data_IF_148829595824
#
_entry.id   IF_148829595824
#
_cell.length_a   1.000
_cell.length_b   1.000
_cell.length_c   1.000
_cell.angle_alpha   90.00
_cell.angle_beta   90.00
_cell.angle_gamma   90.00
#
_symmetry.space_group_name_H-M   'P 1'
#
loop_
_entity.id
_entity.type
_entity.pdbx_description
1 polymer ?
#
# COMPACT_ATOMS: atom_id res chain seq x y z
N UNK A 1 36.67 5.60 -6.74
CA UNK A 1 35.45 4.72 -6.98
C UNK A 1 35.83 4.49 -5.65
N UNK A 2 35.00 5.22 -4.31
CA UNK A 2 34.48 4.86 -3.06
C UNK A 2 33.45 4.71 -2.30
N UNK A 3 32.42 4.55 -3.51
CA UNK A 3 30.86 4.51 -2.86
C UNK A 3 30.52 3.61 -2.23
N UNK A 4 31.30 2.54 -1.64
CA UNK A 4 31.06 1.26 -1.70
C UNK A 4 31.79 0.08 -0.82
N UNK A 5 32.59 1.10 0.34
CA UNK A 5 33.54 0.93 0.89
C UNK A 5 32.59 0.87 2.29
N UNK A 6 31.90 0.27 3.16
CA UNK A 6 31.40 0.41 4.21
C UNK A 6 32.37 -0.34 5.19
N UNK A 7 33.25 -0.97 4.95
CA UNK A 7 34.14 -1.27 5.36
C UNK A 7 33.55 -2.76 6.13
N UNK A 8 32.11 -3.19 5.38
CA UNK A 8 31.38 -4.65 5.79
C UNK A 8 32.64 -5.85 5.15
N UNK A 9 32.76 -7.07 5.56
CA UNK A 9 33.17 -8.32 5.31
C UNK A 9 32.31 -8.80 4.01
N UNK A 10 32.94 -8.79 3.13
CA UNK A 10 31.89 -9.68 2.01
C UNK A 10 31.14 -10.95 2.23
N UNK A 11 31.17 -11.67 3.65
CA UNK A 11 30.84 -12.18 4.48
C UNK A 11 29.38 -12.23 5.37
N UNK A 12 29.52 -11.06 5.44
CA UNK A 12 27.91 -10.22 6.19
C UNK A 12 26.84 -10.65 5.48
N UNK A 13 26.29 -11.13 6.89
CA UNK A 13 25.13 -11.63 6.51
C UNK A 13 23.83 -10.43 6.30
N UNK A 14 23.90 -9.68 6.53
CA UNK A 14 22.96 -8.67 6.23
C UNK A 14 22.71 -8.20 4.66
N UNK A 15 24.17 -8.12 4.14
CA UNK A 15 24.14 -7.98 2.96
C UNK A 15 24.15 -8.80 2.06
N UNK A 16 24.05 -10.38 2.23
CA UNK A 16 23.78 -11.65 1.85
C UNK A 16 22.16 -11.52 1.56
N UNK A 17 21.46 -11.07 2.86
CA UNK A 17 20.11 -11.08 2.82
C UNK A 17 19.41 -10.04 2.16
N UNK A 18 20.07 -9.23 2.16
CA UNK A 18 19.52 -8.01 0.54
C UNK A 18 19.76 -8.32 -0.35
N UNK A 19 20.80 -8.59 -0.94
CA UNK A 19 21.77 -9.98 -2.10
C UNK A 19 20.28 -10.76 -2.58
N UNK A 20 20.02 -11.62 -2.09
CA UNK A 20 18.84 -12.44 -1.90
C UNK A 20 17.34 -11.90 -1.84
N UNK A 21 17.33 -10.83 -1.55
CA UNK A 21 15.70 -10.21 -1.04
C UNK A 21 14.97 -10.35 -2.56
N UNK A 22 15.14 -9.80 -3.99
CA UNK A 22 15.09 -9.78 -5.32
C UNK A 22 14.36 -11.43 -5.30
N UNK A 23 15.26 -12.10 -5.04
CA UNK A 23 14.64 -13.88 -5.84
C UNK A 23 13.33 -14.22 -4.65
N UNK A 24 13.57 -13.62 -3.55
CA UNK A 24 12.52 -13.91 -2.51
C UNK A 24 11.42 -13.21 -2.41
N UNK A 25 11.28 -12.10 -3.02
CA UNK A 25 10.32 -11.12 -2.86
C UNK A 25 9.07 -11.38 -3.46
N UNK A 26 7.69 -11.07 -2.96
CA UNK A 26 6.60 -11.64 -3.82
C UNK A 26 5.93 -10.06 -3.80
N UNK A 27 6.04 -9.54 -5.46
CA UNK A 27 5.19 -8.44 -5.41
C UNK A 27 3.68 -8.22 -4.79
N UNK A 28 3.56 -7.51 -3.54
CA UNK A 28 2.27 -7.57 -3.22
C UNK A 28 1.01 -7.38 -4.22
N UNK A 29 -0.22 -7.54 -3.93
CA UNK A 29 -1.40 -7.42 -4.46
C UNK A 29 -1.83 -6.71 -3.81
N UNK A 30 -2.74 -5.29 -4.48
CA UNK A 30 -3.01 -4.65 -3.38
C UNK A 30 -5.02 -5.02 -3.23
N UNK A 31 -5.16 -5.23 -1.76
CA UNK A 31 -6.23 -6.30 -1.63
C UNK A 31 -7.19 -5.59 -1.26
N UNK A 32 -7.99 -4.52 -1.82
CA UNK A 32 -9.07 -3.90 -1.83
C UNK A 32 -9.58 -3.85 -3.47
N UNK A 33 -10.81 -3.57 -3.95
CA UNK A 33 -11.47 -3.87 -4.88
C UNK A 33 -12.83 -2.86 -4.83
N UNK A 34 -13.05 -2.16 -5.79
CA UNK A 34 -14.22 -1.26 -6.57
C UNK A 34 -15.60 -1.50 -5.27
N UNK A 35 -15.86 -3.28 -5.75
CA UNK A 35 -17.24 -3.78 -4.62
C UNK A 35 -17.23 -3.43 -3.51
N UNK A 36 -15.99 -3.90 -2.89
CA UNK A 36 -15.54 -2.73 -1.13
C UNK A 36 -15.85 -1.95 -1.05
N UNK A 37 -15.14 -1.10 -1.66
CA UNK A 37 -15.82 0.34 -1.61
C UNK A 37 -17.16 0.80 -1.70
N UNK A 38 -17.90 -0.09 -2.77
CA UNK A 38 -19.69 0.38 -3.56
C UNK A 38 -20.66 -0.45 -2.08
N UNK A 39 -19.38 -1.25 -1.22
CA UNK A 39 -20.71 -1.58 -0.16
C UNK A 39 -20.65 -0.71 0.84
N UNK A 40 -19.78 0.06 1.01
CA UNK A 40 -19.62 1.17 1.86
C UNK A 40 -20.16 2.15 1.85
N UNK A 41 -21.48 2.45 0.51
CA UNK A 41 -22.83 3.39 0.51
C UNK A 41 -22.67 3.43 -0.97
N UNK A 42 -23.57 4.55 -1.23
CA UNK A 42 -24.36 4.47 -2.25
C UNK A 42 -23.20 6.29 -2.80
N UNK A 43 -22.37 5.58 -3.46
CA UNK A 43 -20.77 6.73 -3.72
C UNK A 43 -20.88 6.70 -5.43
N UNK A 44 -20.29 7.73 -5.94
CA UNK A 44 -20.60 7.64 -7.51
C UNK A 44 -19.41 6.97 -7.70
N UNK A 45 -19.35 6.83 -9.19
CA UNK A 45 -18.26 5.92 -9.91
C UNK A 45 -17.09 6.50 -9.65
N UNK A 46 -16.72 7.91 -9.90
CA UNK A 46 -15.69 8.79 -9.89
C UNK A 46 -15.22 8.60 -8.49
N UNK A 47 -15.69 9.15 -7.45
CA UNK A 47 -15.27 9.40 -5.83
C UNK A 47 -14.84 7.50 -5.61
N UNK A 48 -15.61 6.60 -6.34
CA UNK A 48 -14.53 4.75 -5.80
C UNK A 48 -13.52 5.08 -6.36
N UNK A 49 -13.15 5.87 -7.44
CA UNK A 49 -11.99 5.80 -7.90
C UNK A 49 -10.72 6.37 -7.62
N UNK A 50 -11.29 7.33 -6.95
CA UNK A 50 -10.13 8.54 -5.83
C UNK A 50 -9.85 8.02 -4.69
N UNK A 51 -11.41 7.04 -4.05
CA UNK A 51 -10.69 6.35 -2.91
C UNK A 51 -9.75 5.30 -2.77
N UNK A 52 -9.94 4.42 -3.96
CA UNK A 52 -9.18 3.55 -4.32
C UNK A 52 -7.86 3.73 -4.61
N UNK A 53 -7.43 4.88 -5.35
CA UNK A 53 -6.11 5.12 -5.20
C UNK A 53 -5.64 5.89 -4.38
N UNK A 54 -6.23 6.70 -3.62
CA UNK A 54 -5.29 7.53 -2.35
C UNK A 54 -5.38 6.01 -1.45
N UNK A 55 -5.74 5.11 -1.32
CA UNK A 55 -5.70 4.06 -0.47
C UNK A 55 -4.45 2.85 -1.21
N UNK A 56 -4.56 2.48 -2.01
CA UNK A 56 -3.41 2.02 -3.00
C UNK A 56 -1.93 2.95 -3.23
N UNK A 57 -2.01 4.04 -2.81
CA UNK A 57 -1.01 5.29 -2.72
C UNK A 57 -0.20 4.86 -1.43
N UNK A 58 -0.93 5.11 -0.11
CA UNK A 58 -0.69 4.69 1.04
C UNK A 58 0.09 4.03 1.73
N UNK A 59 -0.85 2.76 1.09
CA UNK A 59 -0.37 1.21 1.16
C UNK A 59 1.13 1.24 0.73
N UNK A 60 1.64 1.55 -0.70
CA UNK A 60 2.81 1.57 -1.04
C UNK A 60 3.65 2.06 -0.53
N UNK A 61 3.46 3.43 -0.07
CA UNK A 61 3.99 4.06 0.91
C UNK A 61 4.47 4.03 2.06
N UNK A 62 3.57 3.13 2.54
CA UNK A 62 3.27 1.80 3.55
C UNK A 62 4.33 1.02 3.83
N UNK A 63 4.86 0.93 2.69
CA UNK A 63 5.72 -0.30 2.20
C UNK A 63 4.85 -1.87 2.43
N UNK A 64 3.68 -1.83 2.12
CA UNK A 64 2.40 -2.86 1.75
C UNK A 64 2.27 -3.18 3.09
N UNK A 65 2.54 -2.95 4.05
CA UNK A 65 2.36 -3.49 5.43
C UNK A 65 0.96 -3.53 6.04
N UNK A 66 -0.42 -2.50 5.40
CA UNK A 66 -1.48 -2.90 5.57
C UNK A 66 -2.28 -3.44 5.23
N UNK A 67 -3.14 -4.56 5.87
CA UNK A 67 -3.88 -5.71 5.55
C UNK A 67 -5.28 -5.23 5.12
N UNK A 68 -5.84 -5.98 3.86
CA UNK A 68 -7.80 -5.46 4.23
C UNK A 68 -8.08 -5.07 4.83
N UNK A 69 -8.33 -5.35 6.36
CA UNK A 69 -9.33 -4.91 7.02
C UNK A 69 -8.87 -3.26 7.36
N UNK A 70 -7.22 -2.89 7.66
CA UNK A 70 -7.39 -2.36 7.97
C UNK A 70 -7.21 -0.84 6.58
N UNK A 71 -6.97 -1.40 5.25
CA UNK A 71 -7.30 -0.32 4.42
C UNK A 71 -9.05 -0.23 4.44
N UNK A 72 -9.86 -1.37 4.53
CA UNK A 72 -11.43 -1.20 4.69
C UNK A 72 -11.86 -0.30 5.50
N UNK A 73 -11.17 -0.15 6.75
CA UNK A 73 -11.38 0.81 7.78
C UNK A 73 -10.52 2.11 7.13
N UNK A 74 -9.85 2.60 6.53
CA UNK A 74 -9.59 3.83 5.90
C UNK A 74 -10.78 4.13 5.09
N UNK A 75 -10.76 3.24 4.27
CA UNK A 75 -12.18 3.16 3.21
C UNK A 75 -13.09 4.35 3.68
N UNK A 76 -14.09 3.51 4.62
CA UNK A 76 -15.04 3.95 5.21
C UNK A 76 -14.77 5.12 5.54
N UNK A 77 -13.24 6.02 6.41
CA UNK A 77 -13.40 7.10 7.08
C UNK A 77 -13.07 7.99 5.82
N UNK A 78 -13.13 7.77 4.12
CA UNK A 78 -12.99 8.27 3.14
C UNK A 78 -14.64 8.79 2.64
N UNK A 79 -15.14 7.76 2.54
CA UNK A 79 -16.34 7.63 2.27
C UNK A 79 -17.22 8.20 2.77
N UNK A 80 -17.46 8.85 4.22
CA UNK A 80 -18.06 9.35 4.92
C UNK A 80 -17.60 10.83 5.00
N UNK A 81 -16.14 10.78 4.67
CA UNK A 81 -15.84 12.24 4.23
C UNK A 81 -16.65 12.90 2.58
N UNK A 82 -16.58 11.80 2.12
CA UNK A 82 -17.15 12.30 0.60
C UNK A 82 -18.24 12.21 0.51
N UNK A 83 -19.10 11.83 1.68
CA UNK A 83 -20.74 12.33 1.61
C UNK A 83 -21.10 13.26 2.18
N UNK A 84 -20.16 14.14 3.27
CA UNK A 84 -20.44 15.63 3.60
C UNK A 84 -19.94 16.31 2.78
N UNK A 85 -19.22 16.22 1.69
CA UNK A 85 -18.61 17.48 0.90
C UNK A 85 -19.92 17.48 0.10
N UNK A 86 -20.65 16.87 -0.31
CA UNK A 86 -21.57 16.90 -1.53
C UNK A 86 -22.89 17.00 -1.02
N UNK A 87 -23.16 17.70 0.51
CA UNK A 87 -24.40 18.51 0.66
C UNK A 87 -24.23 19.52 0.93
#
# INVERSE_FOLDING_TARGET
>A
MAWADAGASPEDPRWRQALTLADRWQVPEFPVRGPDIMALGDLKGPVIGDILRELEQGWIEGGFAEDREQLLAKAAKLAGKAGRSAD
#
